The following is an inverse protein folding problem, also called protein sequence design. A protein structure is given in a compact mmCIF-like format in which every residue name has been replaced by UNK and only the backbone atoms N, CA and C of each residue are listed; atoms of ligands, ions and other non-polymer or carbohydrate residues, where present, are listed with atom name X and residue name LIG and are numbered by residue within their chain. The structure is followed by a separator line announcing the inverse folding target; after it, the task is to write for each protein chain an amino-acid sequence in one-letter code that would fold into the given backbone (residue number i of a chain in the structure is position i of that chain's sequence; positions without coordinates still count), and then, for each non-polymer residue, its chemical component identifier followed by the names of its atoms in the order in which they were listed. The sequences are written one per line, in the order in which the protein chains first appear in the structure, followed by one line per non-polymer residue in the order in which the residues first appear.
data_IF_489046506615
#
_entry.id   IF_489046506615
#
_cell.length_a   1.000
_cell.length_b   1.000
_cell.length_c   1.000
_cell.angle_alpha   90.00
_cell.angle_beta   90.00
_cell.angle_gamma   90.00
#
_symmetry.space_group_name_H-M   'P 1'
#
loop_
_entity.id
_entity.type
_entity.pdbx_description
1 polymer ?
#
# COMPACT_ATOMS: atom_id res chain seq x y z
N UNK A 1 -22.19 -2.00 17.03
CA UNK A 1 -22.41 -3.18 16.48
C UNK A 1 -21.79 -3.20 15.60
N UNK A 2 -22.14 -2.70 14.12
CA UNK A 2 -21.43 -2.38 12.71
C UNK A 2 -19.61 -2.42 12.93
N UNK A 3 -19.50 -1.05 14.23
CA UNK A 3 -18.29 -0.41 14.42
C UNK A 3 -17.60 -1.53 14.89
N UNK A 4 -17.95 -2.39 15.99
CA UNK A 4 -17.59 -3.09 16.51
C UNK A 4 -16.73 -4.63 15.62
N UNK A 5 -17.73 -4.98 14.86
CA UNK A 5 -17.37 -5.92 13.84
C UNK A 5 -16.53 -5.38 12.78
N UNK A 6 -16.65 -4.14 12.83
CA UNK A 6 -15.65 -3.62 11.47
C UNK A 6 -14.32 -3.81 11.90
N UNK A 7 -14.26 -2.97 13.30
CA UNK A 7 -12.93 -3.00 13.56
C UNK A 7 -12.08 -4.12 13.67
N UNK A 8 -13.04 -5.00 14.35
CA UNK A 8 -12.40 -6.89 14.52
C UNK A 8 -11.71 -6.96 13.45
N UNK A 9 -12.47 -7.14 12.04
CA UNK A 9 -12.07 -7.49 10.64
C UNK A 9 -10.33 -6.44 10.36
N UNK A 10 -10.73 -5.38 10.38
CA UNK A 10 -9.66 -4.47 10.06
C UNK A 10 -8.49 -4.61 10.99
N UNK A 11 -8.58 -5.02 11.96
CA UNK A 11 -7.66 -4.94 12.86
C UNK A 11 -6.84 -6.58 12.59
N UNK A 12 -7.35 -7.83 12.79
CA UNK A 12 -6.91 -8.66 11.89
C UNK A 12 -6.38 -8.26 10.94
N UNK A 13 -6.42 -7.58 10.08
CA UNK A 13 -6.01 -7.44 8.60
C UNK A 13 -4.54 -6.81 8.49
N UNK A 14 -4.79 -5.62 9.52
CA UNK A 14 -3.38 -5.13 10.07
C UNK A 14 -2.42 -6.13 10.98
N UNK A 15 -2.97 -6.46 12.03
CA UNK A 15 -1.83 -7.80 12.35
C UNK A 15 -1.49 -8.34 11.52
N UNK A 16 -2.00 -9.13 10.61
CA UNK A 16 -1.47 -9.96 9.83
C UNK A 16 -0.80 -9.24 9.22
N UNK A 17 -0.18 -8.00 8.43
CA UNK A 17 0.36 -7.21 7.72
C UNK A 17 1.82 -6.74 8.75
N UNK A 18 1.09 -6.11 10.03
CA UNK A 18 2.49 -6.35 10.65
C UNK A 18 3.34 -7.52 11.11
N UNK A 19 2.67 -8.25 11.22
CA UNK A 19 3.34 -9.84 11.28
C UNK A 19 4.81 -9.84 10.00
N UNK A 20 3.69 -10.04 9.02
CA UNK A 20 4.36 -10.54 7.82
C UNK A 20 5.59 -8.91 7.52
N UNK A 21 5.57 -7.83 8.00
CA UNK A 21 5.87 -6.76 7.56
C UNK A 21 7.47 -7.01 8.81
N UNK A 22 7.42 -7.53 10.17
CA UNK A 22 8.56 -7.83 11.13
C UNK A 22 8.66 -8.99 10.69
N UNK A 23 8.29 -10.26 9.95
CA UNK A 23 9.49 -11.58 9.39
C UNK A 23 10.45 -10.91 8.14
N UNK A 24 9.90 -9.96 7.36
CA UNK A 24 10.89 -9.46 6.40
C UNK A 24 11.52 -8.72 6.99
N UNK A 25 11.53 -7.85 7.73
CA UNK A 25 12.58 -6.61 7.93
C UNK A 25 13.70 -7.45 8.67
N UNK A 26 13.77 -8.26 9.19
CA UNK A 26 14.32 -9.27 10.25
C UNK A 26 15.74 -9.96 9.96
N UNK A 27 15.25 -10.18 8.25
CA UNK A 27 16.36 -11.02 7.54
C UNK A 27 17.82 -10.49 6.71
N UNK A 28 18.25 -9.49 6.61
CA UNK A 28 19.25 -9.55 5.99
C UNK A 28 20.18 -8.37 6.09
N UNK A 29 21.38 -7.61 6.28
CA UNK A 29 21.84 -6.61 5.85
C UNK A 29 21.40 -6.21 4.16
N UNK A 30 20.76 -4.81 4.00
CA UNK A 30 20.06 -4.04 3.35
C UNK A 30 18.92 -4.88 2.70
N UNK A 31 18.10 -5.27 4.03
CA UNK A 31 17.15 -5.37 3.71
C UNK A 31 16.14 -4.03 4.27
N UNK A 32 15.00 -3.93 4.19
CA UNK A 32 13.59 -3.09 4.27
C UNK A 32 13.60 -2.76 5.55
N UNK A 33 13.79 -1.09 6.53
CA UNK A 33 12.81 -1.06 7.58
C UNK A 33 11.80 -1.30 7.60
N UNK A 34 11.33 -1.23 8.61
CA UNK A 34 9.52 -0.92 8.53
C UNK A 34 9.26 0.31 8.27
N UNK A 35 9.95 1.29 8.29
CA UNK A 35 9.40 2.51 7.79
C UNK A 35 9.62 2.54 6.52
N UNK A 36 10.72 2.05 6.21
CA UNK A 36 10.89 1.76 4.07
C UNK A 36 9.32 0.84 3.49
N UNK A 37 9.06 -0.38 4.55
CA UNK A 37 8.33 -0.86 4.12
C UNK A 37 6.90 -0.09 3.94
N UNK A 38 6.75 0.61 4.72
CA UNK A 38 5.00 1.43 4.98
C UNK A 38 5.24 2.54 3.93
N UNK A 39 6.71 3.06 3.87
CA UNK A 39 6.69 4.28 2.58
C UNK A 39 5.93 3.21 1.18
N UNK A 40 7.05 2.56 0.98
CA UNK A 40 6.57 1.35 -0.47
C UNK A 40 5.35 1.26 -0.07
N UNK A 41 4.21 1.14 0.27
CA UNK A 41 3.19 0.77 0.60
C UNK A 41 2.33 2.34 0.48
N UNK A 42 2.65 3.00 1.16
CA UNK A 42 2.15 4.22 0.65
C UNK A 42 2.57 4.80 -1.47
N UNK A 43 3.23 4.64 -1.29
CA UNK A 43 3.68 5.04 -2.86
C UNK A 43 2.73 3.98 -3.82
N UNK A 44 2.88 2.95 -3.66
CA UNK A 44 1.41 2.20 -4.02
C UNK A 44 0.38 2.65 -4.23
N UNK A 45 -0.19 2.87 -3.08
CA UNK A 45 -1.63 3.60 -2.47
C UNK A 45 -1.88 4.70 -3.44
N UNK A 46 -0.40 5.57 -3.50
CA UNK A 46 -0.77 6.94 -3.80
C UNK A 46 -0.70 6.85 -5.64
N UNK A 47 -0.20 5.86 -6.05
CA UNK A 47 -0.28 5.52 -7.63
C UNK A 47 1.04 6.46 -8.77
N UNK A 48 2.07 6.09 -8.27
CA UNK A 48 2.83 6.71 -9.45
C UNK A 48 2.96 8.45 -9.06
N UNK A 49 2.97 8.43 -7.70
CA UNK A 49 2.99 9.77 -6.97
C UNK A 49 4.54 10.60 -7.50
N UNK A 50 4.52 11.59 -7.34
CA UNK A 50 5.85 12.95 -7.38
C UNK A 50 6.32 12.42 -6.20
N UNK A 51 7.64 13.19 -6.15
CA UNK A 51 8.12 13.27 -4.48
C UNK A 51 7.79 14.50 -3.66
N UNK A 52 6.96 15.61 -4.29
CA UNK A 52 6.34 16.38 -3.84
C UNK A 52 5.22 15.95 -3.11
N UNK A 53 4.04 15.24 -4.00
CA UNK A 53 3.10 14.07 -3.73
C UNK A 53 3.84 13.49 -2.55
N UNK A 54 4.35 12.44 -2.26
CA UNK A 54 4.81 11.72 -1.23
C UNK A 54 5.29 12.27 -0.28
N UNK A 55 6.18 13.87 -0.09
CA UNK A 55 5.96 14.65 0.95
C UNK A 55 4.91 15.18 1.61
N UNK A 56 4.01 15.85 0.93
CA UNK A 56 2.97 16.21 1.20
C UNK A 56 1.82 15.31 2.26
N UNK A 57 1.69 14.03 1.53
CA UNK A 57 1.19 12.56 2.30
C UNK A 57 1.66 12.40 3.44
N UNK A 58 3.10 12.49 3.87
CA UNK A 58 3.75 12.10 4.79
C UNK A 58 3.92 12.95 5.92
N UNK A 59 3.78 14.30 5.28
CA UNK A 59 3.87 15.71 5.77
C UNK A 59 5.55 16.16 6.68
N UNK A 60 5.94 15.56 5.37
CA UNK A 60 7.53 16.13 5.36
C UNK A 60 7.95 16.95 4.36
N UNK A 61 9.51 17.06 4.36
CA UNK A 61 10.18 18.42 3.68
C UNK A 61 10.52 17.31 2.81
N UNK A 62 10.39 18.02 1.07
CA UNK A 62 10.93 17.62 0.01
C UNK A 62 12.35 16.87 0.34
N UNK A 63 13.02 17.25 0.98
CA UNK A 63 14.52 16.87 1.04
C UNK A 63 14.51 15.60 1.82
N UNK A 64 13.74 15.43 3.04
CA UNK A 64 13.80 14.38 3.54
C UNK A 64 13.60 13.05 2.99
N UNK A 65 11.76 13.71 1.68
CA UNK A 65 11.33 12.55 1.51
C UNK A 65 12.19 12.05 -0.10
N UNK A 66 13.21 13.20 -0.51
CA UNK A 66 14.31 12.71 -1.22
C UNK A 66 15.19 11.84 -1.23
N UNK A 67 15.93 11.88 0.33
CA UNK A 67 16.70 11.62 0.89
C UNK A 67 15.71 9.35 0.97
N UNK A 68 14.61 9.77 1.69
CA UNK A 68 13.99 8.02 1.57
C UNK A 68 13.78 7.78 0.44
N UNK A 69 13.32 8.42 -0.46
CA UNK A 69 13.39 7.92 -2.50
C UNK A 69 14.11 7.13 -2.65
N UNK A 70 15.80 7.84 -2.08
CA UNK A 70 16.75 7.86 -3.03
C UNK A 70 17.80 6.40 -2.49
N UNK A 71 17.20 5.71 -1.13
CA UNK A 71 17.12 4.88 -0.47
C UNK A 71 16.49 3.85 -0.77
N UNK A 72 15.59 4.05 -1.28
CA UNK A 72 14.66 3.00 -1.48
C UNK A 72 14.66 2.13 -3.18
N UNK A 73 15.20 3.78 -3.86
CA UNK A 73 16.10 3.67 -5.29
C UNK A 73 16.95 2.54 -5.29
N UNK A 74 18.35 2.71 -4.12
CA UNK A 74 19.64 2.30 -4.17
C UNK A 74 19.33 0.91 -3.82
N UNK A 75 18.10 0.40 -2.87
CA UNK A 75 18.05 -1.29 -2.40
C UNK A 75 17.07 -2.06 -3.49
N UNK A 76 16.69 -0.62 -4.78
CA UNK A 76 16.25 -1.48 -5.62
C UNK A 76 14.75 -2.19 -5.86
N UNK A 77 14.13 -0.98 -4.82
CA UNK A 77 12.40 -1.24 -4.95
C UNK A 77 11.67 -0.25 -5.78
N UNK A 78 12.16 1.21 -5.77
CA UNK A 78 12.01 2.40 -6.79
C UNK A 78 12.87 2.66 -7.78
N UNK A 79 11.93 2.91 -9.43
CA UNK A 79 12.48 3.69 -9.87
C UNK A 79 12.21 4.73 -10.55
N UNK A 80 12.87 5.71 -11.16
CA UNK A 80 11.89 7.01 -11.31
C UNK A 80 11.09 6.63 -13.09
N UNK A 81 10.21 7.49 -13.16
CA UNK A 81 10.06 7.35 -14.05
C UNK A 81 9.49 8.80 -14.84
N UNK A 82 10.47 9.27 -15.75
CA UNK A 82 10.32 10.85 -15.99
C UNK A 82 8.68 11.40 -16.37
N UNK A 83 8.69 12.30 -16.29
CA UNK A 83 7.35 13.00 -17.19
C UNK A 83 7.73 13.07 -18.41
N UNK A 84 6.67 13.40 -19.03
CA UNK A 84 6.48 13.72 -20.32
C UNK A 84 6.05 15.24 -20.61
N UNK A 85 5.85 15.80 -19.57
CA UNK A 85 5.32 17.30 -19.81
C UNK A 85 6.24 18.07 -18.93
N UNK A 86 7.41 17.72 -17.63
CA UNK A 86 8.24 18.60 -17.10
C UNK A 86 9.53 17.49 -17.05
N UNK A 87 10.55 17.95 -17.30
CA UNK A 87 11.80 17.47 -17.05
C UNK A 87 12.35 17.15 -15.77
N UNK A 88 11.86 18.02 -15.23
CA UNK A 88 12.40 18.69 -13.76
C UNK A 88 11.52 17.41 -12.48
N UNK A 89 10.28 17.29 -12.86
CA UNK A 89 9.86 16.24 -12.27
C UNK A 89 9.59 14.94 -12.51
N UNK A 90 9.67 13.93 -12.11
CA UNK A 90 9.54 12.40 -12.28
C UNK A 90 8.48 11.93 -10.83
N UNK A 91 8.36 10.70 -11.64
CA UNK A 91 6.96 10.00 -11.04
C UNK A 91 8.10 9.03 -10.34
N UNK A 92 7.22 8.17 -8.64
CA UNK A 92 8.14 7.34 -8.49
C UNK A 92 7.25 5.88 -8.66
N UNK A 93 8.15 5.04 -9.34
CA UNK A 93 7.73 3.43 -10.77
C UNK A 93 7.98 2.51 -9.55
N UNK A 94 7.28 1.75 -8.60
CA UNK A 94 7.66 0.76 -8.04
C UNK A 94 8.28 -0.52 -8.97
N UNK A 95 9.56 -1.31 -8.54
CA UNK A 95 9.97 -2.37 -9.33
C UNK A 95 9.29 -3.87 -9.44
N UNK A 96 10.12 -4.47 -9.88
CA UNK A 96 9.77 -6.19 -10.00
C UNK A 96 10.17 -6.74 -8.54
N UNK A 97 11.06 -5.85 -8.26
CA UNK A 97 11.67 -6.84 -6.70
C UNK A 97 10.09 -5.73 -5.62
N UNK A 98 9.83 -5.05 -5.76
CA UNK A 98 8.80 -4.57 -5.00
C UNK A 98 7.44 -5.26 -5.11
N UNK A 99 7.04 -5.43 -6.09
CA UNK A 99 6.11 -6.99 -6.46
C UNK A 99 6.03 -8.05 -6.09
N UNK A 100 7.09 -8.54 -6.42
CA UNK A 100 7.75 -9.70 -5.84
C UNK A 100 7.69 -9.85 -4.08
N UNK A 101 8.26 -8.68 -3.55
CA UNK A 101 7.87 -8.63 -2.14
C UNK A 101 6.56 -8.13 -1.41
N UNK A 102 5.42 -7.71 -2.37
CA UNK A 102 3.83 -7.28 -1.95
C UNK A 102 3.52 -8.71 -2.17
N UNK A 103 3.71 -9.40 -3.06
CA UNK A 103 2.92 -10.95 -3.14
C UNK A 103 3.17 -11.80 -2.08
N UNK A 104 4.43 -11.65 -0.99
CA UNK A 104 4.33 -12.42 0.47
C UNK A 104 3.26 -11.57 1.10
N UNK A 105 2.97 -10.20 0.87
CA UNK A 105 1.93 -8.91 1.82
C UNK A 105 0.78 -9.20 1.65
N UNK A 106 0.06 -9.79 0.74
CA UNK A 106 -1.64 -9.43 0.10
C UNK A 106 -1.85 -10.78 0.09
N UNK A 107 -0.96 -11.87 0.06
CA UNK A 107 -1.65 -13.20 0.01
C UNK A 107 -2.17 -13.59 1.17
N UNK A 108 -2.58 -12.72 2.23
CA UNK A 108 -3.78 -13.04 3.43
C UNK A 108 -5.52 -12.65 3.16
N UNK A 109 -5.31 -11.20 2.26
CA UNK A 109 -6.05 -10.86 1.77
C UNK A 109 -6.60 -11.66 0.80
N UNK A 110 -6.29 -12.45 -0.40
CA UNK A 110 -6.62 -13.11 -1.37
C UNK A 110 -7.13 -14.39 -0.77
N UNK A 111 -7.00 -14.92 0.58
CA UNK A 111 -7.30 -16.17 1.24
C UNK A 111 -8.81 -15.53 1.81
N UNK A 112 -8.46 -14.58 2.51
CA UNK A 112 -9.66 -14.23 3.06
C UNK A 112 -11.02 -14.16 2.30
N UNK A 113 -10.67 -13.30 1.55
CA UNK A 113 -11.53 -13.18 -0.25
C UNK A 113 -11.81 -14.32 -0.75
N UNK A 114 -11.53 -15.90 -1.24
CA UNK A 114 -11.69 -16.71 -1.23
C UNK A 114 -12.91 -17.48 -0.27
N UNK A 115 -12.28 -17.72 0.91
CA UNK A 115 -13.23 -17.82 2.25
C UNK A 115 -14.54 -17.07 2.05
N UNK A 116 -14.57 -16.01 1.59
CA UNK A 116 -15.85 -15.28 1.75
C UNK A 116 -16.31 -15.56 0.49
N UNK A 117 -16.02 -15.75 -0.48
CA UNK A 117 -16.40 -16.08 -2.14
C UNK A 117 -17.38 -17.73 -1.53
N UNK A 118 -16.49 -18.52 -0.98
CA UNK A 118 -16.98 -19.53 -0.51
C UNK A 118 -18.26 -20.33 0.33
N UNK A 119 -18.27 -18.82 1.48
CA UNK A 119 -19.10 -18.91 2.70
C UNK A 119 -20.28 -18.40 2.29
N UNK A 120 -20.60 -17.63 1.41
CA UNK A 120 -21.45 -16.59 1.05
C UNK A 120 -21.99 -16.74 -0.02
N UNK A 121 -23.85 -16.83 -0.28
CA UNK A 121 -24.10 -16.48 -1.84
C UNK A 121 -23.39 -15.98 -2.78
N UNK A 122 -23.76 -15.94 -3.80
CA UNK A 122 -23.40 -15.34 -4.98
C UNK A 122 -23.51 -13.57 -4.95
N UNK A 123 -24.95 -13.49 -4.39
CA UNK A 123 -25.91 -12.78 -4.28
C UNK A 123 -25.28 -12.04 -3.26
N UNK A 124 -24.99 -12.26 -2.14
CA UNK A 124 -24.14 -11.58 -0.99
C UNK A 124 -22.95 -11.05 -0.94
N UNK A 125 -22.58 -11.79 -2.22
CA UNK A 125 -20.79 -11.46 -2.39
C UNK A 125 -21.03 -10.12 -3.47
N UNK A 126 -21.84 -9.96 -4.49
CA UNK A 126 -22.04 -9.05 -5.10
C UNK A 126 -22.64 -8.06 -4.18
N UNK A 127 -23.56 -7.69 -3.42
CA UNK A 127 -23.73 -6.98 -2.26
C UNK A 127 -22.61 -6.72 -1.89
N UNK A 128 -21.46 -7.31 -1.54
CA UNK A 128 -20.35 -6.66 -0.11
C UNK A 128 -19.95 -5.79 -0.81
N UNK A 129 -19.63 -6.67 -2.48
CA UNK A 129 -18.70 -5.82 -3.31
C UNK A 129 -19.02 -4.42 -3.65
N UNK A 130 -20.05 -4.41 -3.74
CA UNK A 130 -20.86 -3.18 -4.14
C UNK A 130 -21.52 -1.94 -3.03
N UNK A 131 -21.10 -2.84 -1.60
CA UNK A 131 -20.98 -1.72 -0.73
C UNK A 131 -19.75 -1.27 -0.60
N UNK A 132 -18.64 -1.85 -0.55
CA UNK A 132 -17.18 -1.43 -0.44
C UNK A 132 -17.44 -0.27 -1.57
N UNK A 133 -17.34 -0.58 -2.68
CA UNK A 133 -17.13 0.18 -3.67
C UNK A 133 -17.65 1.93 -3.39
N UNK A 134 -19.19 1.54 -3.21
CA UNK A 134 -19.85 2.59 -2.72
C UNK A 134 -18.93 3.14 -0.99
N UNK A 135 -18.10 2.77 0.06
CA UNK A 135 -17.55 3.23 0.72
C UNK A 135 -16.25 3.86 0.53
N UNK A 136 -15.42 3.15 -0.53
CA UNK A 136 -14.02 3.73 -1.34
C UNK A 136 -14.38 4.92 -1.83
N UNK A 137 -15.65 5.06 -2.54
CA UNK A 137 -15.52 6.34 -3.48
C UNK A 137 -16.70 6.65 -2.97
N UNK A 138 -17.00 7.13 -2.08
CA UNK A 138 -18.34 7.99 -1.78
C UNK A 138 -18.11 8.53 -0.13
N UNK A 139 -18.07 7.98 0.57
CA UNK A 139 -17.87 7.71 1.86
C UNK A 139 -16.32 8.19 2.51
N UNK A 140 -15.01 7.93 1.91
CA UNK A 140 -13.82 8.17 2.25
C UNK A 140 -13.74 9.21 0.92
N UNK A 141 -14.23 10.79 1.25
CA UNK A 141 -13.98 11.72 0.05
C UNK A 141 -12.43 12.41 0.94
N UNK A 142 -11.42 11.86 1.88
CA UNK A 142 -10.41 12.54 2.02
C UNK A 142 -9.15 11.68 1.28
N UNK A 143 -9.74 10.59 0.70
CA UNK A 143 -8.33 10.09 -0.22
C UNK A 143 -8.94 10.32 -1.76
N UNK A 144 -9.51 11.52 -1.96
CA UNK A 144 -9.78 11.84 -3.56
C UNK A 144 -9.92 11.12 -4.51
N UNK A 145 -11.00 10.45 -5.11
CA UNK A 145 -12.10 10.54 -5.83
C UNK A 145 -12.96 9.82 -5.42
#
# INVERSE_FOLDING_TARGET
MLEKSFTEVYDKFKLQFYRKVFELVRERDGSLSAMEAFSLEVIKMLDHPTIGQFADFLNISQSNATYKVNNLIKKGYLERENSTTDRREYHLKLSEKFYNYMALLSSYEQRVMDRIKARFSEEDVNKFDEMLQIISNELMPEFGK
#
